data_IF_082780655430
#
_entry.id   IF_082780655430
#
_cell.length_a   1.000
_cell.length_b   1.000
_cell.length_c   1.000
_cell.angle_alpha   90.00
_cell.angle_beta   90.00
_cell.angle_gamma   90.00
#
_symmetry.space_group_name_H-M   'P 1'
#
loop_
_entity.id
_entity.type
_entity.pdbx_description
1 polymer ?
#
# COMPACT_ATOMS: atom_id res chain seq x y z
N UNK A 1 16.36 3.48 11.87
CA UNK A 1 17.43 2.82 11.16
C UNK A 1 18.12 2.87 10.04
N UNK A 2 17.07 2.91 9.28
CA UNK A 2 18.06 3.83 7.84
C UNK A 2 17.73 5.08 7.78
N UNK A 3 17.25 5.80 8.62
CA UNK A 3 18.07 7.68 8.71
C UNK A 3 19.25 7.71 9.25
N UNK A 4 20.03 6.62 10.38
CA UNK A 4 21.10 6.56 11.17
C UNK A 4 21.82 5.98 10.41
N UNK A 5 21.92 5.26 9.78
CA UNK A 5 22.63 4.30 8.51
C UNK A 5 23.21 5.68 7.24
N UNK A 6 22.18 6.31 7.11
CA UNK A 6 22.39 7.61 5.86
C UNK A 6 23.06 8.65 6.48
N UNK A 7 22.85 8.97 7.56
CA UNK A 7 23.74 10.18 8.24
C UNK A 7 25.18 9.12 9.00
N UNK A 8 25.71 8.19 8.89
CA UNK A 8 26.78 7.89 8.94
C UNK A 8 26.79 7.28 10.85
N UNK A 9 25.70 7.11 11.32
CA UNK A 9 25.63 6.75 13.01
C UNK A 9 25.57 5.36 13.14
N UNK A 10 26.40 4.44 12.85
CA UNK A 10 26.58 2.92 12.78
C UNK A 10 25.89 2.37 14.30
N UNK A 11 26.70 2.97 15.32
CA UNK A 11 26.38 2.73 16.40
C UNK A 11 24.90 2.77 16.79
N UNK A 12 24.13 3.76 16.21
CA UNK A 12 22.70 3.76 16.85
C UNK A 12 21.87 3.00 15.66
N UNK A 13 22.45 3.01 14.66
CA UNK A 13 21.78 1.96 13.84
C UNK A 13 22.07 0.51 14.69
N UNK A 14 22.74 0.27 14.79
CA UNK A 14 23.27 -1.04 15.53
C UNK A 14 21.69 -1.49 16.53
N UNK A 15 21.72 -0.17 17.93
CA UNK A 15 21.17 -0.08 18.88
C UNK A 15 19.89 -0.35 18.44
N UNK A 16 19.31 0.58 17.59
CA UNK A 16 17.71 0.62 17.09
C UNK A 16 17.45 -0.58 16.30
N UNK A 17 18.68 -1.62 15.54
CA UNK A 17 18.56 -2.73 15.15
C UNK A 17 17.99 -3.80 16.31
N UNK A 18 19.28 -4.11 17.41
CA UNK A 18 18.37 -4.77 18.46
C UNK A 18 17.45 -4.37 19.29
N UNK A 19 17.08 -3.18 19.16
CA UNK A 19 15.65 -2.91 19.81
C UNK A 19 14.45 -3.22 19.10
N UNK A 20 14.37 -3.44 17.74
CA UNK A 20 13.42 -3.53 16.89
C UNK A 20 13.61 -5.59 17.28
N UNK A 21 14.84 -6.22 16.52
CA UNK A 21 14.68 -7.39 16.83
C UNK A 21 13.95 -8.28 18.38
N UNK A 22 14.14 -7.04 19.25
CA UNK A 22 13.33 -7.56 21.11
C UNK A 22 12.30 -7.81 20.66
N UNK A 23 11.85 -6.19 20.35
CA UNK A 23 10.72 -5.88 20.09
C UNK A 23 9.35 -7.09 18.64
N UNK A 24 9.97 -6.95 18.08
CA UNK A 24 9.12 -8.11 16.73
C UNK A 24 8.97 -8.93 17.51
N UNK A 25 10.24 -10.40 18.46
CA UNK A 25 9.64 -11.35 18.89
C UNK A 25 8.46 -11.22 19.97
N UNK A 26 8.94 -10.13 21.00
CA UNK A 26 8.06 -10.16 22.03
C UNK A 26 6.30 -9.55 22.05
N UNK A 27 6.28 -8.58 20.77
CA UNK A 27 4.92 -8.87 19.83
C UNK A 27 4.51 -10.49 19.37
N UNK A 28 5.32 -11.13 19.09
CA UNK A 28 5.04 -12.12 17.92
C UNK A 28 4.64 -13.05 19.34
N UNK A 29 5.31 -13.20 20.69
CA UNK A 29 5.12 -13.83 21.49
C UNK A 29 3.73 -13.59 22.35
N UNK A 30 3.36 -12.31 22.81
CA UNK A 30 2.58 -11.51 23.44
C UNK A 30 1.21 -11.57 22.68
N UNK A 31 1.49 -11.55 21.46
CA UNK A 31 -0.23 -10.68 20.55
C UNK A 31 -0.47 -11.43 19.75
N UNK A 32 0.65 -12.77 19.03
CA UNK A 32 0.16 -13.78 18.08
C UNK A 32 -0.78 -14.49 18.59
N UNK A 33 -2.11 -15.23 18.12
CA UNK A 33 -2.44 -16.37 18.03
C UNK A 33 -2.58 -17.66 17.78
N UNK A 34 -2.54 -18.29 17.83
CA UNK A 34 -2.30 -19.59 16.90
C UNK A 34 -3.22 -20.48 16.52
N UNK A 35 -4.56 -20.26 16.81
CA UNK A 35 -6.15 -20.52 16.50
C UNK A 35 -6.71 -19.85 15.06
N UNK A 36 -6.12 -18.43 15.40
CA UNK A 36 -6.59 -17.23 14.61
C UNK A 36 -5.93 -17.02 13.41
N UNK A 37 -4.39 -17.45 13.61
CA UNK A 37 -3.76 -16.92 12.66
C UNK A 37 -3.66 -15.39 12.76
N UNK A 38 -3.63 -14.40 13.66
CA UNK A 38 -3.94 -13.25 13.76
C UNK A 38 -3.32 -12.11 14.85
N UNK A 39 -2.90 -10.94 14.80
CA UNK A 39 -2.32 -10.54 15.94
C UNK A 39 -3.45 -10.71 16.49
N UNK A 40 -3.78 -9.88 17.70
CA UNK A 40 -4.71 -9.84 18.92
C UNK A 40 -4.30 -7.88 19.18
N UNK A 41 -5.66 -7.30 19.41
CA UNK A 41 -4.97 -6.12 19.89
C UNK A 41 -4.71 -5.99 21.49
N UNK A 42 -4.36 -7.00 22.07
CA UNK A 42 -4.20 -7.02 24.02
C UNK A 42 -3.50 -8.47 24.04
N UNK A 43 -3.03 -8.50 25.27
CA UNK A 43 -2.37 -9.50 25.15
C UNK A 43 -2.99 -11.00 25.88
N UNK A 44 -4.15 -10.59 26.33
CA UNK A 44 -5.91 -11.59 26.62
C UNK A 44 -6.05 -12.25 25.16
N UNK A 45 -5.82 -11.52 24.13
CA UNK A 45 -6.53 -12.26 22.95
C UNK A 45 -7.79 -11.97 22.73
N UNK A 46 -8.57 -11.37 23.34
CA UNK A 46 -9.81 -11.22 23.46
C UNK A 46 -10.57 -10.50 22.21
N UNK A 47 -9.47 -9.64 21.85
CA UNK A 47 -10.11 -8.65 20.30
C UNK A 47 -9.24 -8.80 19.00
N UNK A 48 -9.60 -8.62 18.08
CA UNK A 48 -8.79 -8.65 17.12
C UNK A 48 -9.56 -7.59 15.96
N UNK A 49 -8.35 -6.72 15.65
CA UNK A 49 -8.79 -5.61 14.44
C UNK A 49 -7.75 -5.75 12.91
N UNK A 50 -9.02 -5.10 12.09
CA UNK A 50 -8.01 -4.48 10.68
C UNK A 50 -6.95 -4.06 11.00
N UNK A 51 -6.99 -3.06 12.44
CA UNK A 51 -6.09 -2.16 12.72
C UNK A 51 -4.59 -3.19 13.17
N UNK A 52 -4.97 -3.47 13.74
CA UNK A 52 -3.38 -3.62 14.54
C UNK A 52 -2.23 -5.65 12.97
N UNK A 53 -3.27 -6.03 12.49
CA UNK A 53 -3.28 -6.63 11.12
C UNK A 53 -2.58 -6.22 10.35
N UNK A 54 -2.96 -5.49 9.71
CA UNK A 54 -2.33 -4.32 8.87
C UNK A 54 -0.90 -3.93 9.01
N UNK A 55 -1.10 -2.80 10.53
CA UNK A 55 0.55 -2.68 10.68
C UNK A 55 1.51 -3.93 11.32
N UNK A 56 0.88 -5.20 11.83
CA UNK A 56 1.82 -6.37 11.65
C UNK A 56 2.41 -6.87 10.00
N UNK A 57 2.02 -6.55 9.17
CA UNK A 57 1.83 -6.30 7.54
C UNK A 57 2.92 -5.73 7.45
N UNK A 58 2.51 -4.40 7.79
CA UNK A 58 3.60 -3.04 7.27
C UNK A 58 4.90 -3.06 7.72
N UNK A 59 4.80 -3.57 9.42
CA UNK A 59 6.01 -4.05 10.12
C UNK A 59 6.88 -4.91 9.67
N UNK A 60 7.03 -5.82 8.87
CA UNK A 60 7.65 -7.16 8.44
C UNK A 60 7.60 -7.83 9.85
N UNK A 61 6.56 -8.44 10.38
CA UNK A 61 6.56 -8.99 12.19
C UNK A 61 6.41 -10.52 11.38
N UNK A 62 6.29 -10.64 9.66
CA UNK A 62 5.34 -11.99 9.29
C UNK A 62 6.16 -12.17 7.87
N UNK A 63 6.47 -13.62 7.89
CA UNK A 63 6.51 -13.72 6.21
C UNK A 63 5.74 -13.55 4.89
N UNK A 64 5.71 -13.65 3.90
CA UNK A 64 4.78 -13.26 3.07
C UNK A 64 3.43 -14.21 2.74
N UNK A 65 3.88 -15.61 3.12
CA UNK A 65 2.66 -16.85 2.98
C UNK A 65 1.81 -16.16 4.49
N UNK A 66 2.28 -15.99 5.36
CA UNK A 66 1.72 -15.43 6.68
C UNK A 66 0.68 -14.03 6.36
N UNK A 67 1.49 -12.96 5.33
CA UNK A 67 0.81 -12.03 5.31
C UNK A 67 -0.25 -12.36 4.24
N UNK A 68 -0.41 -12.59 3.35
CA UNK A 68 -1.09 -13.34 2.62
C UNK A 68 -2.21 -13.71 2.83
N UNK A 69 -2.12 -14.23 4.07
CA UNK A 69 -3.17 -15.67 5.24
C UNK A 69 -3.95 -14.16 5.82
N UNK A 70 -3.27 -13.26 6.04
CA UNK A 70 -3.78 -12.36 7.33
C UNK A 70 -4.02 -11.29 6.27
N UNK A 71 -4.13 -11.10 4.88
CA UNK A 71 -4.81 -10.44 4.34
C UNK A 71 -6.05 -10.95 3.63
N UNK A 72 -6.24 -12.34 3.51
CA UNK A 72 -7.44 -12.74 2.96
C UNK A 72 -8.09 -12.34 4.76
N UNK A 73 -7.77 -12.54 5.27
CA UNK A 73 -8.65 -12.43 6.54
C UNK A 73 -9.37 -10.68 7.26
N UNK A 74 -8.31 -10.02 6.85
CA UNK A 74 -8.89 -8.61 6.92
C UNK A 74 -9.67 -8.52 5.53
N UNK A 75 -10.00 -9.10 4.71
CA UNK A 75 -10.84 -8.73 3.58
C UNK A 75 -12.28 -9.72 4.04
N UNK A 76 -11.90 -11.20 4.57
CA UNK A 76 -13.40 -12.06 4.90
C UNK A 76 -13.90 -11.77 6.22
N UNK A 77 -12.81 -11.73 7.03
CA UNK A 77 -13.92 -11.91 8.80
C UNK A 77 -14.44 -10.53 9.28
N UNK A 78 -15.48 -10.82 9.10
CA UNK A 78 -16.19 -10.16 9.79
C UNK A 78 -16.43 -9.71 11.12
N UNK A 79 -15.76 -10.94 11.98
CA UNK A 79 -15.27 -10.53 13.27
C UNK A 79 -14.32 -9.28 14.05
N UNK A 80 -13.26 -9.01 13.07
CA UNK A 80 -12.52 -7.92 13.13
C UNK A 80 -13.42 -6.14 13.31
N UNK A 81 -12.99 -5.62 14.18
CA UNK A 81 -13.06 -4.47 14.69
C UNK A 81 -12.79 -3.80 13.12
N UNK A 82 -13.26 -2.84 12.37
CA UNK A 82 -12.76 -2.29 10.93
C UNK A 82 -12.12 -1.09 10.95
N UNK A 83 -11.67 -1.12 9.97
CA UNK A 83 -10.93 0.37 10.02
C UNK A 83 -11.93 1.54 9.11
N UNK A 84 -11.39 2.78 9.86
CA UNK A 84 -12.21 4.02 9.71
C UNK A 84 -11.50 4.82 8.53
N UNK A 85 -12.18 5.61 7.75
CA UNK A 85 -11.37 6.17 6.54
C UNK A 85 -9.99 6.73 6.52
N UNK A 86 -9.57 6.72 7.64
CA UNK A 86 -8.28 7.34 7.61
C UNK A 86 -7.33 6.21 8.02
N UNK A 87 -7.68 5.20 8.61
CA UNK A 87 -6.99 4.18 8.62
C UNK A 87 -6.92 3.27 7.48
N UNK A 88 -7.93 3.18 6.42
CA UNK A 88 -8.13 2.58 5.51
C UNK A 88 -6.77 2.71 4.67
N UNK A 89 -6.40 4.12 4.52
CA UNK A 89 -4.74 3.78 3.92
C UNK A 89 -3.61 2.95 4.43
N UNK A 90 -3.80 2.95 5.47
CA UNK A 90 -2.67 1.68 6.19
C UNK A 90 -3.55 0.32 5.60
N UNK A 91 -4.77 0.00 6.02
CA UNK A 91 -5.27 -0.93 5.48
C UNK A 91 -4.77 -1.58 4.03
N UNK A 92 -5.18 -0.69 3.07
CA UNK A 92 -4.82 -1.38 1.75
C UNK A 92 -3.56 -1.50 1.03
N UNK A 93 -2.53 -0.20 1.72
CA UNK A 93 -1.19 -0.71 1.76
C UNK A 93 -0.80 -1.92 2.53
N UNK A 94 -1.24 -2.42 3.33
CA UNK A 94 -0.87 -3.73 3.61
C UNK A 94 -1.87 -4.81 2.91
N UNK A 95 -2.68 -4.36 2.57
CA UNK A 95 -3.39 -5.42 1.39
C UNK A 95 -2.60 -5.64 0.10
N UNK A 96 -2.30 -4.24 -0.14
CA UNK A 96 -0.95 -4.67 -1.75
C UNK A 96 -0.40 -5.25 -1.26
N UNK A 97 0.11 -5.07 -0.17
CA UNK A 97 1.68 -5.71 -0.14
C UNK A 97 1.36 -7.52 0.40
N UNK A 98 0.36 -8.15 0.82
CA UNK A 98 -0.20 -8.87 1.10
C UNK A 98 -0.55 -9.51 -0.66
N UNK A 99 -0.59 -9.18 -1.49
CA UNK A 99 -0.70 -9.85 -3.00
C UNK A 99 -2.07 -9.45 -3.57
N UNK A 100 -3.02 -8.75 -3.13
CA UNK A 100 -4.25 -7.89 -3.09
C UNK A 100 -4.51 -7.02 -3.68
N UNK A 101 -3.63 -6.53 -4.12
CA UNK A 101 -3.71 -4.86 -5.04
C UNK A 101 -4.66 -4.94 -6.14
N UNK A 102 -4.76 -5.76 -6.60
CA UNK A 102 -5.69 -5.65 -7.74
C UNK A 102 -7.14 -6.06 -7.35
N UNK A 103 -7.55 -5.76 -5.91
CA UNK A 103 -9.12 -5.53 -6.08
C UNK A 103 -9.11 -4.09 -5.33
N UNK A 104 -8.02 -3.44 -4.87
CA UNK A 104 -8.36 -2.06 -4.66
C UNK A 104 -9.53 -1.58 -5.13
N UNK A 105 -10.05 -1.25 -6.15
CA UNK A 105 -11.29 -0.87 -6.64
C UNK A 105 -12.80 -1.53 -5.61
N UNK A 106 -12.49 -2.35 -5.40
CA UNK A 106 -13.59 -3.52 -4.27
C UNK A 106 -13.72 -2.52 -2.94
N UNK A 107 -12.72 -2.08 -2.50
CA UNK A 107 -12.17 -1.58 -1.69
C UNK A 107 -13.03 0.01 -1.08
N UNK A 108 -13.18 0.75 -2.34
CA UNK A 108 -13.49 2.39 -2.13
C UNK A 108 -14.90 2.57 -1.81
N UNK A 109 -15.85 1.35 -0.85
CA UNK A 109 -16.96 1.49 -0.55
C UNK A 109 -17.52 2.69 0.10
N UNK A 110 -16.84 3.34 0.65
CA UNK A 110 -16.83 4.41 1.92
C UNK A 110 -17.23 5.81 0.88
N UNK A 111 -15.96 5.96 -0.08
CA UNK A 111 -16.30 7.03 -1.00
C UNK A 111 -16.89 7.47 -1.64
N UNK A 112 -17.19 6.01 -2.28
CA UNK A 112 -18.86 5.83 -2.93
C UNK A 112 -19.43 6.05 -2.27
N UNK A 113 -20.05 6.05 -1.22
CA UNK A 113 -21.22 6.91 0.02
C UNK A 113 -20.71 8.08 0.08
N UNK A 114 -19.61 8.73 -0.01
CA UNK A 114 -19.74 10.13 0.39
C UNK A 114 -19.90 11.01 -1.09
N UNK A 115 -19.88 10.31 -2.13
CA UNK A 115 -20.23 10.91 -3.16
C UNK A 115 -21.54 10.78 -3.69
N UNK A 116 -22.44 9.63 -3.27
CA UNK A 116 -23.69 9.24 -3.40
C UNK A 116 -24.36 10.38 -2.35
N UNK A 117 -23.96 10.83 -0.71
CA UNK A 117 -24.61 12.08 -0.58
C UNK A 117 -24.22 12.97 -0.96
N UNK A 118 -23.54 13.48 -2.01
CA UNK A 118 -23.15 14.57 -2.57
C UNK A 118 -22.26 15.49 -1.90
N UNK A 119 -21.31 14.68 -1.03
CA UNK A 119 -20.37 15.07 -0.72
C UNK A 119 -18.93 15.30 -1.99
N UNK A 120 -18.56 16.66 -2.11
CA UNK A 120 -17.56 17.00 -3.21
C UNK A 120 -16.30 17.05 -2.59
N UNK A 121 -15.91 17.08 -1.44
CA UNK A 121 -14.60 16.59 -0.02
C UNK A 121 -14.84 14.93 0.40
N UNK A 122 -14.07 14.55 1.00
CA UNK A 122 -13.95 13.12 2.03
C UNK A 122 -14.31 13.81 3.35
N UNK A 123 -15.21 13.01 3.97
CA UNK A 123 -15.71 13.12 5.25
C UNK A 123 -14.31 12.69 6.01
N UNK A 124 -14.17 12.66 7.65
CA UNK A 124 -13.73 12.87 8.57
C UNK A 124 -13.61 11.42 9.17
N UNK A 125 -14.96 11.31 9.07
CA UNK A 125 -15.39 9.21 9.50
C UNK A 125 -15.39 8.38 8.50
N UNK A 126 -15.95 7.36 8.83
CA UNK A 126 -17.03 5.91 8.12
C UNK A 126 -18.04 6.03 8.17
N UNK A 127 -18.81 6.84 9.12
CA UNK A 127 -20.17 7.24 9.27
C UNK A 127 -20.75 8.61 8.55
N UNK A 128 -20.79 8.33 7.51
CA UNK A 128 -21.01 9.22 5.66
C UNK A 128 -22.38 10.53 6.73
N UNK A 129 -23.26 9.70 6.98
CA UNK A 129 -24.34 10.35 7.51
C UNK A 129 -24.00 11.33 8.67
N UNK A 130 -23.47 10.89 9.38
CA UNK A 130 -23.14 11.90 10.65
C UNK A 130 -21.76 12.27 11.13
N UNK A 131 -20.91 12.29 10.35
CA UNK A 131 -19.71 13.02 10.00
C UNK A 131 -19.63 14.52 10.26
N UNK A 132 -19.15 15.19 11.84
CA UNK A 132 -18.73 16.19 11.82
C UNK A 132 -18.30 17.51 11.08
N UNK A 133 -17.20 16.87 9.95
CA UNK A 133 -16.19 17.85 9.08
C UNK A 133 -16.87 16.85 7.71
N UNK A 134 -16.92 17.25 6.92
CA UNK A 134 -16.92 16.96 5.30
C UNK A 134 -15.98 16.89 4.95
N UNK A 135 -14.92 17.74 5.12
CA UNK A 135 -13.79 17.52 4.44
C UNK A 135 -12.60 17.47 5.24
N UNK A 136 -11.69 16.37 5.06
CA UNK A 136 -10.55 15.80 5.58
C UNK A 136 -9.29 15.65 5.62
N UNK A 137 -8.62 15.59 5.35
CA UNK A 137 -7.50 15.54 4.16
C UNK A 137 -7.06 14.20 4.37
N UNK A 138 -7.25 13.25 5.66
CA UNK A 138 -7.41 12.24 6.00
C UNK A 138 -7.67 11.12 5.24
N UNK A 139 -9.11 11.45 4.66
CA UNK A 139 -10.05 10.81 3.96
C UNK A 139 -9.27 10.75 2.48
N UNK A 140 -8.47 11.74 2.03
CA UNK A 140 -8.37 11.49 0.27
C UNK A 140 -7.19 10.45 0.39
N UNK A 141 -7.30 9.51 0.72
CA UNK A 141 -6.18 8.07 0.68
C UNK A 141 -6.66 7.53 -0.94
N UNK A 142 -7.57 7.65 -1.60
CA UNK A 142 -7.62 7.64 -2.80
C UNK A 142 -6.82 8.64 -4.24
N UNK A 143 -6.30 9.59 -3.67
CA UNK A 143 -5.89 10.59 -4.06
C UNK A 143 -4.21 9.87 -4.52
N UNK A 144 -3.73 9.01 -3.45
CA UNK A 144 -2.83 8.92 -3.66
C UNK A 144 -2.31 7.07 -4.27
N UNK A 145 -3.27 6.21 -3.92
CA UNK A 145 -3.71 5.15 -3.46
C UNK A 145 -3.70 4.58 -5.44
N UNK A 146 -4.49 5.14 -6.11
CA UNK A 146 -4.55 5.70 -7.50
C UNK A 146 -3.32 5.43 -8.45
N UNK A 147 -2.20 6.22 -8.06
CA UNK A 147 -1.18 6.27 -8.57
C UNK A 147 -0.09 5.23 -7.75
N UNK A 148 -0.26 4.83 -6.71
CA UNK A 148 0.91 3.73 -5.91
C UNK A 148 0.43 2.47 -6.04
N UNK A 149 -1.03 2.16 -6.26
CA UNK A 149 -1.39 0.88 -6.17
C UNK A 149 -1.93 0.39 -8.03
N UNK A 150 -2.83 1.73 -8.22
CA UNK A 150 -3.03 0.68 -9.84
C UNK A 150 -2.15 1.38 -10.95
N UNK A 151 -1.85 2.63 -11.11
CA UNK A 151 -0.63 2.76 -11.52
C UNK A 151 0.36 1.82 -11.41
N UNK A 152 1.07 1.83 -10.29
CA UNK A 152 1.68 0.84 -9.42
C UNK A 152 2.90 2.09 -9.36
N UNK A 153 3.18 3.22 -9.15
CA UNK A 153 4.44 3.94 -9.29
C UNK A 153 4.96 4.27 -7.85
N UNK A 154 6.19 3.71 -7.30
CA UNK A 154 6.88 3.95 -6.18
C UNK A 154 8.10 3.92 -6.11
N UNK A 155 8.51 4.80 -4.98
CA UNK A 155 10.03 5.26 -4.31
C UNK A 155 10.61 4.17 -4.21
N UNK A 156 11.75 3.46 -4.99
CA UNK A 156 12.61 2.57 -4.98
C UNK A 156 14.05 2.99 -3.86
N UNK A 157 13.77 4.50 -3.97
CA UNK A 157 15.14 5.16 -3.48
C UNK A 157 15.05 6.18 -3.21
N UNK A 158 15.77 6.85 -1.81
CA UNK A 158 15.64 8.21 -0.97
C UNK A 158 15.17 9.51 -2.38
N UNK A 159 14.27 10.45 -1.88
CA UNK A 159 13.94 11.50 -2.98
C UNK A 159 13.24 11.16 -4.56
N UNK A 160 13.36 9.92 -4.80
CA UNK A 160 12.59 8.98 -5.78
C UNK A 160 13.74 9.39 -7.08
N UNK A 161 14.96 8.73 -6.57
CA UNK A 161 16.37 8.79 -7.49
C UNK A 161 16.04 7.35 -8.69
N UNK A 162 15.59 6.06 -7.89
CA UNK A 162 15.01 5.05 -8.89
C UNK A 162 13.60 4.72 -8.25
N UNK A 163 12.76 4.58 -9.22
CA UNK A 163 11.19 3.97 -9.07
C UNK A 163 10.86 2.58 -8.86
N UNK A 164 10.38 1.80 -8.70
CA UNK A 164 9.30 0.91 -8.55
C UNK A 164 8.17 0.89 -9.53
N UNK A 165 7.82 0.42 -10.59
CA UNK A 165 6.88 0.66 -11.06
C UNK A 165 5.83 -0.76 -11.27
N UNK A 166 4.64 -1.08 -10.70
CA UNK A 166 4.26 -2.18 -10.35
C UNK A 166 2.76 -1.94 -10.73
N UNK A 167 2.00 -2.24 -11.33
CA UNK A 167 0.56 -1.90 -11.71
C UNK A 167 -0.13 -3.02 -11.40
N UNK A 168 -1.34 -2.90 -10.24
CA UNK A 168 -2.34 -3.35 -10.09
C UNK A 168 -4.31 -3.14 -10.90
N UNK A 169 -4.16 -3.40 -12.34
CA UNK A 169 -5.25 -3.31 -12.87
C UNK A 169 -6.39 -4.40 -12.63
N UNK A 170 -6.57 -4.60 -12.05
CA UNK A 170 -7.88 -5.42 -11.46
C UNK A 170 -8.61 -5.79 -12.97
N UNK A 171 -9.54 -5.31 -13.43
CA UNK A 171 -10.49 -5.27 -14.12
C UNK A 171 -10.73 -4.18 -15.62
N UNK A 172 -9.65 -3.16 -15.45
CA UNK A 172 -9.26 -2.08 -16.47
C UNK A 172 -8.63 -2.41 -17.15
N UNK A 173 -9.41 -2.25 -18.64
CA UNK A 173 -8.28 -2.56 -19.82
C UNK A 173 -7.53 -1.71 -20.29
N UNK A 174 -7.78 0.01 -20.13
CA UNK A 174 -6.97 0.90 -20.36
C UNK A 174 -6.89 1.94 -18.87
N UNK A 175 -5.95 2.21 -18.36
CA UNK A 175 -5.34 2.93 -17.50
C UNK A 175 -3.92 4.17 -17.85
N UNK A 176 -4.47 5.55 -17.37
CA UNK A 176 -2.95 6.39 -17.71
C UNK A 176 -2.93 7.20 -16.65
N UNK A 177 -2.05 7.78 -15.94
CA UNK A 177 -1.53 8.87 -15.15
C UNK A 177 -0.05 9.32 -15.25
N UNK A 178 -0.09 10.67 -14.90
CA UNK A 178 1.27 11.14 -14.72
C UNK A 178 1.33 11.83 -13.23
N UNK A 179 2.41 11.80 -12.64
CA UNK A 179 2.17 11.89 -10.93
C UNK A 179 3.96 13.23 -11.64
N UNK A 180 4.14 14.41 -10.87
CA UNK A 180 4.98 15.30 -10.54
C UNK A 180 6.09 14.77 -9.96
N UNK A 181 7.53 14.81 -10.53
CA UNK A 181 8.99 14.36 -9.60
C UNK A 181 9.28 15.63 -9.85
N UNK A 182 10.32 15.65 -8.53
CA UNK A 182 11.62 16.89 -8.70
C UNK A 182 12.19 17.12 -9.74
N UNK A 183 12.81 16.04 -10.86
CA UNK A 183 13.21 15.95 -12.22
C UNK A 183 12.46 15.91 -13.25
N UNK A 184 11.17 16.49 -12.91
CA UNK A 184 10.39 16.30 -14.49
C UNK A 184 9.25 15.60 -14.06
N UNK A 185 7.95 14.83 -15.13
CA UNK A 185 7.27 14.05 -14.47
C UNK A 185 7.14 12.76 -14.65
N UNK A 186 7.15 11.67 -14.23
CA UNK A 186 6.24 10.27 -14.67
C UNK A 186 5.22 10.13 -14.93
N UNK A 187 5.38 8.88 -16.42
CA UNK A 187 3.89 9.30 -16.92
C UNK A 187 3.85 7.54 -17.08
N UNK A 188 2.92 6.63 -17.01
CA UNK A 188 2.49 5.93 -17.32
C UNK A 188 0.93 5.63 -18.37
N UNK A 189 1.32 4.52 -18.91
CA UNK A 189 -0.28 3.96 -19.70
C UNK A 189 -0.20 2.78 -19.88
N UNK A 190 -1.45 2.20 -19.48
CA UNK A 190 -1.76 0.99 -19.66
C UNK A 190 -2.55 0.27 -20.38
N UNK A 191 -2.52 -0.50 -21.21
CA UNK A 191 -3.17 -0.70 -22.37
C UNK A 191 -3.61 -2.44 -22.50
N UNK A 192 -4.48 -3.74 -21.61
CA UNK A 192 -4.35 -4.88 -21.22
C UNK A 192 -5.81 -5.43 -22.42
N UNK A 193 -5.28 -6.45 -22.87
CA UNK A 193 -5.97 -6.71 -24.12
C UNK A 193 -5.91 -8.38 -23.69
N UNK A 194 -7.45 -9.31 -23.12
CA UNK A 194 -6.99 -10.72 -22.48
C UNK A 194 -5.28 -10.46 -21.23
N UNK A 195 -5.04 -11.51 -21.62
CA UNK A 195 -3.68 -11.80 -21.13
C UNK A 195 -2.80 -10.87 -21.37
N UNK A 196 -2.23 -10.05 -22.03
CA UNK A 196 -1.23 -9.07 -23.05
C UNK A 196 -1.67 -7.70 -22.22
N UNK A 197 -0.20 -7.12 -22.53
CA UNK A 197 -0.35 -5.80 -21.49
C UNK A 197 0.41 -5.07 -22.79
N UNK A 198 0.14 -3.84 -22.99
CA UNK A 198 0.93 -2.46 -23.19
C UNK A 198 1.00 -1.71 -22.53
N UNK A 199 2.60 -1.50 -22.02
CA UNK A 199 2.84 -0.28 -21.15
C UNK A 199 3.55 0.55 -21.83
N UNK A 200 3.42 2.06 -21.91
CA UNK A 200 3.93 3.21 -22.54
C UNK A 200 4.79 3.63 -20.74
N UNK A 201 5.90 3.73 -20.58
CA UNK A 201 6.19 4.60 -19.61
C UNK A 201 7.36 5.58 -19.63
N UNK A 202 7.13 6.64 -19.25
CA UNK A 202 7.71 7.62 -19.51
C UNK A 202 8.62 8.40 -18.17
N UNK A 203 10.22 7.88 -17.65
CA UNK A 203 10.99 8.70 -17.09
C UNK A 203 12.04 9.97 -17.03
N UNK A 204 12.10 10.56 -16.08
CA UNK A 204 12.99 11.46 -15.98
C UNK A 204 14.31 11.16 -16.61
N UNK A 205 15.26 11.76 -17.14
CA UNK A 205 16.24 11.86 -18.12
C UNK A 205 17.30 10.70 -17.24
N UNK A 206 17.36 11.41 -15.72
CA UNK A 206 17.89 10.66 -15.11
C UNK A 206 17.63 9.87 -14.25
N UNK A 207 16.50 9.75 -13.69
CA UNK A 207 15.66 8.83 -13.16
C UNK A 207 15.21 7.21 -13.98
N UNK A 208 16.01 6.11 -13.02
CA UNK A 208 15.59 4.83 -13.37
C UNK A 208 14.87 3.91 -12.77
N UNK A 209 14.81 2.43 -12.85
CA UNK A 209 13.85 1.16 -11.86
C UNK A 209 13.52 0.51 -12.65
N UNK A 210 12.64 -0.53 -12.25
CA UNK A 210 12.21 -1.75 -12.66
C UNK A 210 10.71 -1.37 -12.77
N UNK A 211 10.23 -1.94 -14.11
CA UNK A 211 8.77 -2.14 -14.02
C UNK A 211 8.75 -4.04 -13.68
N UNK A 212 7.86 -3.75 -13.08
CA UNK A 212 7.24 -5.43 -12.79
C UNK A 212 5.91 -5.84 -13.25
N UNK A 213 5.92 -7.04 -13.62
CA UNK A 213 4.71 -7.73 -14.27
C UNK A 213 4.52 -9.14 -14.68
N UNK A 214 3.53 -9.68 -13.70
CA UNK A 214 3.31 -11.42 -13.92
C UNK A 214 4.48 -11.32 -12.83
N UNK A 215 4.95 -10.99 -11.62
CA UNK A 215 6.53 -11.17 -11.05
C UNK A 215 7.85 -11.27 -11.77
N UNK A 216 7.66 -10.41 -13.45
CA UNK A 216 8.73 -10.88 -13.57
C UNK A 216 9.53 -8.87 -13.91
N UNK A 217 10.58 -9.28 -14.08
CA UNK A 217 11.14 -7.77 -13.72
C UNK A 217 11.39 -7.06 -15.19
N UNK A 218 11.35 -6.34 -15.62
CA UNK A 218 11.93 -5.65 -16.18
C UNK A 218 12.62 -4.21 -16.06
N UNK A 219 13.77 -3.64 -16.65
CA UNK A 219 14.50 -2.83 -16.30
C UNK A 219 13.91 -1.10 -17.08
N UNK A 220 13.81 -0.06 -16.65
CA UNK A 220 13.57 1.24 -16.91
C UNK A 220 14.70 1.87 -16.81
N UNK A 221 14.67 2.51 -18.32
CA UNK A 221 15.75 3.89 -18.09
C UNK A 221 15.05 4.87 -18.37
N UNK A 222 15.67 6.29 -18.45
CA UNK A 222 15.43 7.52 -18.36
C UNK A 222 14.84 8.24 -19.87
N UNK A 223 13.77 8.64 -19.85
CA UNK A 223 12.87 8.91 -21.06
C UNK A 223 11.76 7.62 -21.85
N UNK A 224 11.80 7.33 -22.76
CA UNK A 224 10.55 6.68 -22.95
C UNK A 224 10.73 5.14 -22.76
N UNK A 225 10.00 4.36 -22.50
CA UNK A 225 10.08 2.88 -22.48
C UNK A 225 8.73 2.03 -23.03
N UNK A 226 9.01 1.19 -23.91
CA UNK A 226 7.67 0.22 -24.52
C UNK A 226 7.89 -0.86 -23.77
N UNK A 227 6.65 -1.37 -23.24
CA UNK A 227 6.85 -3.03 -23.23
C UNK A 227 5.45 -3.16 -23.73
N UNK A 228 5.77 -4.51 -24.33
CA UNK A 228 5.09 -5.48 -24.94
C UNK A 228 4.72 -6.87 -24.05
N UNK A 229 4.03 -7.18 -23.23
CA UNK A 229 4.14 -8.76 -22.65
C UNK A 229 2.93 -9.30 -22.56
#
# INVERSE_FOLDING_TARGET
>A
ISLEQNLGRPEFARLYTDIADQLTQTIRGKYWDDTRQLFADTPDRATFSQHVNALAILAGLVDEATQKAIGQSLLSDDSLAPASIYFKYYLHLALNEAGFGDQYLDWLDIWRENMASGLTTWGETSQVASTRSDCHAWGASPNIEFFRIILGIESAAPGFRQVRIEPHLGNLATISGTMPHPSGTISVAYERSGTQLQAEITLPQNISGLFIWNNTSYELHGGSNRLAL
#
